data_IF_563494201824
#
_entry.id   IF_563494201824
#
_cell.length_a   1.000
_cell.length_b   1.000
_cell.length_c   1.000
_cell.angle_alpha   90.00
_cell.angle_beta   90.00
_cell.angle_gamma   90.00
#
_symmetry.space_group_name_H-M   'P 1'
#
loop_
_entity.id
_entity.type
_entity.pdbx_description
1 polymer ?
#
# COMPACT_ATOMS: atom_id res chain seq x y z
N UNK A 1 18.91 4.91 13.62
CA UNK A 1 19.01 3.90 13.32
C UNK A 1 17.83 3.66 12.25
N UNK A 2 17.76 2.78 11.13
CA UNK A 2 16.83 3.19 10.58
C UNK A 2 16.30 1.77 10.19
N UNK A 3 14.76 1.44 10.49
CA UNK A 3 13.93 0.34 10.61
C UNK A 3 13.95 -0.74 8.93
N UNK A 4 14.20 -1.70 9.51
CA UNK A 4 14.61 -2.50 7.92
C UNK A 4 12.72 -2.37 7.49
N UNK A 5 13.07 -2.51 6.21
CA UNK A 5 11.78 -3.22 5.29
C UNK A 5 10.90 -3.82 5.90
N UNK A 6 11.89 -4.94 6.37
CA UNK A 6 10.82 -6.23 6.61
C UNK A 6 10.03 -5.50 8.45
N UNK A 7 10.51 -4.86 8.68
CA UNK A 7 9.75 -4.14 10.34
C UNK A 7 8.82 -3.35 9.40
N UNK A 8 8.73 -2.51 8.26
CA UNK A 8 7.71 -2.39 7.69
C UNK A 8 6.49 -2.64 7.34
N UNK A 9 6.83 -4.13 6.69
CA UNK A 9 5.72 -4.49 6.65
C UNK A 9 4.81 -5.35 7.74
N UNK A 10 5.82 -5.59 8.77
CA UNK A 10 5.06 -6.18 9.75
C UNK A 10 4.50 -5.24 10.45
N UNK A 11 5.13 -3.76 10.53
CA UNK A 11 4.10 -2.53 11.29
C UNK A 11 3.05 -2.48 10.27
N UNK A 12 2.99 -2.66 9.25
CA UNK A 12 1.47 -2.26 8.39
C UNK A 12 0.70 -3.56 8.27
N UNK A 13 1.08 -4.87 8.48
CA UNK A 13 0.05 -5.73 8.65
C UNK A 13 -0.56 -5.46 10.01
N UNK A 14 0.54 -5.25 11.40
CA UNK A 14 -0.21 -5.17 11.97
C UNK A 14 -1.58 -3.73 12.47
N UNK A 15 -0.90 -3.01 11.87
CA UNK A 15 -2.02 -1.76 11.53
C UNK A 15 -3.62 -2.28 10.84
N UNK A 16 -3.14 -2.72 9.20
CA UNK A 16 -4.52 -3.08 8.81
C UNK A 16 -5.28 -3.93 9.58
N UNK A 17 -5.16 -4.93 10.60
CA UNK A 17 -5.68 -6.10 11.15
C UNK A 17 -5.36 -6.92 12.12
N UNK A 18 -4.27 -6.23 13.52
CA UNK A 18 -3.63 -6.84 14.03
C UNK A 18 -2.94 -8.11 13.76
N UNK A 19 -2.36 -7.81 12.47
CA UNK A 19 -1.14 -9.12 11.58
C UNK A 19 -2.64 -10.73 11.68
N UNK A 20 -3.77 -10.65 11.44
CA UNK A 20 -4.79 -11.45 10.95
C UNK A 20 -4.71 -11.93 9.86
N UNK A 21 -3.83 -13.15 9.20
CA UNK A 21 -4.11 -13.06 7.54
C UNK A 21 -5.61 -13.48 7.45
N UNK A 22 -6.36 -14.34 8.21
CA UNK A 22 -8.12 -14.61 8.17
C UNK A 22 -9.38 -13.29 8.37
N UNK A 23 -8.41 -12.53 8.50
CA UNK A 23 -9.39 -11.50 8.77
C UNK A 23 -10.58 -10.86 7.41
N UNK A 24 -11.63 -10.55 7.64
CA UNK A 24 -12.37 -10.04 6.31
C UNK A 24 -12.72 -8.88 7.08
N UNK A 25 -13.08 -7.50 6.27
CA UNK A 25 -13.57 -6.37 7.02
C UNK A 25 -15.13 -6.51 6.59
N UNK A 26 -15.60 -4.94 6.55
CA UNK A 26 -17.19 -5.11 6.56
C UNK A 26 -17.38 -4.51 5.07
N UNK A 27 -16.21 -4.27 4.24
CA UNK A 27 -16.15 -3.70 2.97
C UNK A 27 -15.63 -4.75 1.89
N UNK A 28 -14.95 -6.51 2.74
CA UNK A 28 -14.71 -7.69 2.29
C UNK A 28 -12.77 -7.43 1.97
N UNK A 29 -12.05 -5.88 2.44
CA UNK A 29 -10.62 -6.88 2.15
C UNK A 29 -10.46 -7.71 2.87
N UNK A 30 -9.52 -8.34 2.14
CA UNK A 30 -9.04 -9.91 2.88
C UNK A 30 -7.23 -9.70 3.12
N UNK A 31 -7.20 -10.10 4.47
CA UNK A 31 -6.18 -10.93 4.73
C UNK A 31 -5.23 -9.59 6.03
N UNK A 32 -4.33 -10.43 5.70
CA UNK A 32 -3.50 -9.53 7.43
C UNK A 32 -3.01 -8.27 6.73
N UNK A 33 -3.19 -7.76 5.58
CA UNK A 33 -2.48 -6.47 5.02
C UNK A 33 -4.26 -5.86 4.27
N UNK A 34 -5.41 -6.42 4.34
CA UNK A 34 -6.56 -5.92 4.16
C UNK A 34 -6.74 -5.94 2.46
N UNK A 35 -6.35 -6.51 1.55
CA UNK A 35 -5.88 -6.59 0.24
C UNK A 35 -7.64 -6.50 0.02
N UNK A 36 -7.87 -5.66 -1.11
CA UNK A 36 -8.77 -4.95 -2.23
C UNK A 36 -8.55 -5.84 -3.91
N UNK A 37 -9.75 -5.81 -4.48
CA UNK A 37 -9.80 -6.58 -5.64
C UNK A 37 -9.11 -6.19 -6.54
N UNK A 38 -8.84 -4.49 -7.01
CA UNK A 38 -8.30 -4.16 -7.49
C UNK A 38 -6.72 -3.74 -7.34
N UNK A 39 -6.05 -3.98 -6.03
CA UNK A 39 -4.67 -4.61 -5.86
C UNK A 39 -4.74 -6.12 -6.28
N UNK A 40 -5.43 -7.09 -6.29
CA UNK A 40 -5.00 -8.59 -6.36
C UNK A 40 -5.46 -8.55 -7.83
N UNK A 41 -6.26 -7.88 -8.43
CA UNK A 41 -5.98 -7.45 -9.93
C UNK A 41 -4.96 -7.16 -10.10
N UNK A 42 -4.61 -6.29 -9.99
CA UNK A 42 -2.92 -5.83 -10.36
C UNK A 42 -2.06 -6.22 -10.35
N UNK A 43 -2.25 -7.19 -9.06
CA UNK A 43 -1.13 -8.58 -8.83
C UNK A 43 -1.32 -9.84 -9.37
N UNK A 44 -2.63 -9.83 -10.47
CA UNK A 44 -2.54 -10.57 -11.15
C UNK A 44 -3.08 -12.25 -10.00
N UNK A 45 -3.58 -12.15 -8.71
CA UNK A 45 -4.14 -12.63 -8.04
C UNK A 45 -5.43 -13.04 -8.41
N UNK A 46 -6.59 -11.91 -9.06
CA UNK A 46 -7.69 -11.81 -9.05
C UNK A 46 -8.18 -11.65 -10.80
N UNK A 47 -8.70 -11.97 -11.73
CA UNK A 47 -9.12 -11.45 -13.10
C UNK A 47 -10.39 -10.31 -12.79
N UNK A 48 -9.94 -9.18 -13.22
CA UNK A 48 -11.15 -8.65 -13.62
C UNK A 48 -12.56 -9.18 -14.25
N UNK A 49 -13.24 -8.20 -13.67
CA UNK A 49 -14.60 -8.89 -14.53
C UNK A 49 -16.12 -7.66 -14.38
N UNK A 50 -15.31 -6.30 -14.11
CA UNK A 50 -16.00 -5.21 -14.82
C UNK A 50 -15.49 -4.08 -13.95
N UNK A 51 -15.78 -4.15 -12.84
CA UNK A 51 -15.64 -3.53 -11.38
C UNK A 51 -15.08 -4.11 -10.61
N UNK A 52 -13.89 -3.21 -10.44
CA UNK A 52 -12.36 -3.90 -9.67
C UNK A 52 -12.67 -3.11 -7.87
N UNK A 53 -13.45 -2.20 -8.03
CA UNK A 53 -14.00 -1.79 -6.49
C UNK A 53 -15.05 -2.14 -5.59
N UNK A 54 -16.14 -3.07 -5.79
CA UNK A 54 -17.06 -3.55 -5.43
C UNK A 54 -16.53 -4.84 -3.97
N UNK A 55 -14.96 -5.24 -4.63
CA UNK A 55 -14.80 -6.22 -3.67
C UNK A 55 -15.73 -7.79 -3.60
N UNK A 56 -16.11 -8.07 -4.80
CA UNK A 56 -16.91 -9.28 -4.68
C UNK A 56 -15.82 -10.39 -5.40
N UNK A 57 -15.23 -9.84 -5.69
CA UNK A 57 -13.71 -10.95 -6.47
C UNK A 57 -14.70 -12.11 -7.43
N UNK A 58 -15.49 -11.75 -8.13
CA UNK A 58 -16.37 -12.68 -8.76
C UNK A 58 -15.67 -12.74 -10.09
N UNK A 59 -14.63 -12.30 -10.61
CA UNK A 59 -13.71 -12.61 -12.00
C UNK A 59 -12.96 -14.12 -11.65
N UNK A 60 -12.42 -14.09 -10.18
CA UNK A 60 -12.06 -15.23 -9.72
C UNK A 60 -10.98 -15.30 -9.86
N UNK A 61 -10.09 -16.51 -8.86
CA UNK A 61 -8.33 -15.89 -8.62
C UNK A 61 -7.94 -16.90 -9.93
N UNK A 62 -7.17 -16.40 -10.44
CA UNK A 62 -5.95 -17.30 -11.18
C UNK A 62 -5.12 -17.99 -11.03
N UNK A 63 -5.08 -18.86 -9.84
CA UNK A 63 -3.98 -19.90 -9.49
C UNK A 63 -2.83 -19.27 -9.09
N UNK A 64 -2.24 -17.95 -9.29
CA UNK A 64 -1.51 -17.48 -8.75
C UNK A 64 -0.45 -18.09 -7.01
N UNK A 65 0.47 -17.92 -6.98
CA UNK A 65 1.30 -18.82 -5.99
C UNK A 65 0.36 -19.76 -4.97
N UNK A 66 -0.79 -20.64 -6.34
CA UNK A 66 -1.28 -21.50 -5.13
C UNK A 66 -3.27 -21.34 -4.89
N UNK A 67 -3.20 -19.96 -4.90
CA UNK A 67 -4.54 -19.39 -4.59
C UNK A 67 -5.35 -19.79 -5.93
N UNK A 68 -6.45 -20.23 -5.58
CA UNK A 68 -7.82 -20.55 -6.56
C UNK A 68 -8.88 -19.80 -5.74
N UNK A 69 -8.95 -19.57 -4.47
CA UNK A 69 -10.16 -18.58 -3.82
C UNK A 69 -10.05 -18.16 -3.08
N UNK A 70 -11.11 -17.17 -2.52
CA UNK A 70 -10.76 -16.08 -1.13
C UNK A 70 -10.07 -16.92 0.06
N UNK A 71 -10.38 -18.67 0.35
CA UNK A 71 -10.70 -19.10 0.93
C UNK A 71 -8.97 -19.35 1.26
N UNK A 72 -8.44 -19.97 -0.10
CA UNK A 72 -6.98 -20.09 -0.50
C UNK A 72 -6.29 -18.91 -0.03
N UNK A 73 -6.65 -17.80 -0.40
CA UNK A 73 -5.72 -16.46 -0.27
C UNK A 73 -5.50 -16.17 1.50
N UNK A 74 -6.65 -16.59 2.13
CA UNK A 74 -6.67 -16.22 3.35
C UNK A 74 -6.48 -17.29 4.45
N UNK A 75 -5.99 -18.77 3.65
CA UNK A 75 -5.48 -19.53 4.54
C UNK A 75 -3.38 -19.77 4.14
N UNK A 76 -3.43 -18.49 3.02
CA UNK A 76 -1.77 -18.59 2.91
C UNK A 76 -1.24 -17.48 3.10
N UNK A 77 -0.90 -17.41 4.64
CA UNK A 77 0.23 -16.53 4.95
C UNK A 77 1.60 -15.90 3.75
N UNK A 78 2.18 -16.76 3.28
CA UNK A 78 2.72 -16.93 2.14
C UNK A 78 2.66 -16.44 1.26
N UNK A 79 1.55 -16.58 0.85
CA UNK A 79 0.58 -15.63 -0.62
C UNK A 79 0.66 -14.18 -0.64
N UNK A 80 -0.22 -13.88 0.78
CA UNK A 80 -0.05 -12.44 1.20
C UNK A 80 1.13 -12.08 1.32
N UNK A 81 1.90 -12.21 2.27
CA UNK A 81 3.37 -11.27 2.23
C UNK A 81 4.49 -11.26 1.26
N UNK A 82 4.09 -12.66 0.33
CA UNK A 82 4.31 -12.14 -1.13
C UNK A 82 3.50 -11.37 -1.88
N UNK A 83 2.60 -11.12 -1.55
CA UNK A 83 1.18 -10.04 -2.26
C UNK A 83 2.07 -8.69 -1.97
N UNK A 84 2.30 -8.70 -0.35
CA UNK A 84 2.49 -7.46 0.07
C UNK A 84 3.82 -6.93 -0.28
N UNK A 85 4.79 -7.77 -0.70
CA UNK A 85 6.28 -7.35 -1.39
C UNK A 85 6.19 -6.81 -2.50
N UNK A 86 5.31 -7.74 -3.23
CA UNK A 86 4.65 -7.08 -4.56
C UNK A 86 4.26 -5.99 -5.10
N UNK A 87 3.15 -5.69 -4.19
CA UNK A 87 2.33 -4.21 -3.80
C UNK A 87 3.55 -2.87 -3.59
N UNK A 88 4.29 -3.30 -2.72
CA UNK A 88 4.56 -2.51 -2.53
C UNK A 88 6.03 -1.50 -3.53
N UNK A 89 6.12 -2.07 -4.52
CA UNK A 89 7.12 -2.44 -5.34
C UNK A 89 5.93 -1.54 -6.75
N UNK A 90 5.26 -2.17 -6.79
CA UNK A 90 4.06 -1.70 -7.92
C UNK A 90 3.85 -0.36 -7.80
N UNK A 91 3.22 -0.20 -6.00
CA UNK A 91 2.84 1.15 -5.67
C UNK A 91 4.23 2.38 -6.15
N UNK A 92 5.41 1.95 -5.76
CA UNK A 92 6.36 3.11 -6.13
C UNK A 92 6.20 3.07 -7.76
N UNK A 93 5.92 2.03 -8.48
CA UNK A 93 6.06 2.48 -9.67
C UNK A 93 4.59 3.18 -10.14
N UNK A 94 3.65 2.87 -9.38
CA UNK A 94 2.40 4.06 -9.65
C UNK A 94 2.83 5.81 -8.88
N UNK A 95 3.89 5.87 -7.44
CA UNK A 95 4.32 6.80 -7.46
C UNK A 95 4.74 7.75 -8.25
N UNK A 96 5.98 6.49 -9.19
CA UNK A 96 6.80 7.28 -10.12
C UNK A 96 5.71 7.78 -11.50
N UNK A 97 4.94 7.06 -11.83
CA UNK A 97 3.63 7.24 -12.76
C UNK A 97 3.06 8.48 -12.66
N UNK A 98 2.62 8.39 -11.13
CA UNK A 98 2.15 10.38 -10.83
C UNK A 98 3.09 11.22 -11.00
N UNK A 99 4.39 11.47 -11.08
CA UNK A 99 5.38 11.95 -10.81
C UNK A 99 5.05 12.78 -9.45
N UNK A 100 5.22 12.07 -8.67
CA UNK A 100 5.49 12.51 -7.16
C UNK A 100 6.79 11.93 -6.23
N UNK A 101 7.30 11.21 -6.84
CA UNK A 101 8.85 10.17 -6.64
C UNK A 101 9.77 11.17 -6.14
N UNK A 102 9.98 12.43 -6.59
CA UNK A 102 10.77 13.26 -6.29
C UNK A 102 10.71 14.39 -5.02
N UNK A 103 9.15 13.83 -4.55
CA UNK A 103 8.84 14.64 -2.85
C UNK A 103 9.60 13.56 -2.02
N UNK A 104 10.07 12.47 -2.34
CA UNK A 104 11.13 11.38 -1.48
C UNK A 104 12.04 12.29 -0.63
N UNK A 105 11.76 12.14 0.75
CA UNK A 105 12.68 13.42 1.57
C UNK A 105 12.53 14.41 1.95
N UNK A 106 11.69 15.24 1.26
CA UNK A 106 11.12 16.31 1.61
C UNK A 106 9.84 16.71 2.37
N UNK A 107 10.18 18.00 2.76
CA UNK A 107 8.80 18.55 3.58
C UNK A 107 7.70 18.87 2.86
N UNK A 108 6.26 18.43 3.13
CA UNK A 108 4.67 19.33 2.27
C UNK A 108 3.99 18.91 3.74
N UNK A 109 3.46 20.27 3.81
CA UNK A 109 2.33 20.52 4.89
C UNK A 109 3.54 19.90 6.65
N UNK A 110 4.58 20.62 6.52
CA UNK A 110 5.13 19.77 7.77
C UNK A 110 5.08 18.50 8.07
N UNK A 111 5.34 17.28 7.51
CA UNK A 111 5.31 16.14 7.10
C UNK A 111 6.29 15.42 6.50
N UNK A 112 7.68 14.94 6.65
CA UNK A 112 8.43 14.25 5.79
C UNK A 112 8.24 12.88 5.35
N UNK A 113 7.50 13.37 3.67
CA UNK A 113 7.48 12.30 2.61
C UNK A 113 8.63 11.41 2.55
N UNK A 114 9.03 10.46 3.54
CA UNK A 114 9.81 9.94 3.26
C UNK A 114 9.52 8.42 2.45
N UNK A 115 10.15 7.86 1.95
CA UNK A 115 9.61 6.36 1.00
C UNK A 115 8.52 5.85 1.49
N UNK A 116 9.17 5.12 2.75
CA UNK A 116 8.08 4.51 3.29
C UNK A 116 7.07 4.88 3.67
N UNK A 117 6.72 6.40 4.26
CA UNK A 117 5.50 7.09 4.16
C UNK A 117 4.96 6.95 2.76
N UNK A 118 5.17 7.64 1.91
CA UNK A 118 4.71 7.28 0.81
C UNK A 118 4.04 6.26 -0.05
N UNK A 119 4.59 5.30 0.26
CA UNK A 119 3.96 3.88 0.37
C UNK A 119 3.24 3.61 1.09
N UNK A 120 3.02 3.94 2.42
CA UNK A 120 2.11 3.46 3.08
C UNK A 120 1.02 4.76 2.90
N UNK A 121 0.89 5.44 2.61
CA UNK A 121 -0.17 6.54 2.52
C UNK A 121 -0.96 6.64 0.42
N UNK A 122 0.46 5.51 0.11
CA UNK A 122 -0.35 5.03 -1.20
C UNK A 122 -0.88 3.88 -0.76
N UNK A 123 -1.05 2.98 -0.01
CA UNK A 123 -1.24 1.57 0.26
C UNK A 123 -2.76 1.89 1.13
N UNK A 124 -2.94 2.94 1.61
CA UNK A 124 -4.28 3.55 2.30
C UNK A 124 -5.24 4.06 0.97
N UNK A 125 -4.58 5.23 0.16
CA UNK A 125 -5.73 5.66 -0.38
C UNK A 125 -5.24 6.19 -2.13
N UNK A 126 -4.55 5.36 -2.07
CA UNK A 126 -3.88 5.19 -3.87
C UNK A 126 -3.23 6.66 -4.09
N UNK A 127 -1.99 6.19 -5.20
CA UNK A 127 -0.71 7.26 -5.31
C UNK A 127 -1.88 8.71 -5.69
N UNK A 128 -2.91 8.70 -6.21
CA UNK A 128 -3.82 10.00 -6.28
C UNK A 128 -4.52 10.98 -5.19
N UNK A 129 -4.62 9.92 -4.06
CA UNK A 129 -4.65 10.95 -2.58
C UNK A 129 -3.22 11.03 -2.66
N UNK A 130 -2.50 10.52 -2.31
CA UNK A 130 -1.07 11.23 -2.18
C UNK A 130 -0.38 12.63 -3.18
N UNK A 131 -0.92 12.74 -4.49
CA UNK A 131 -0.89 13.60 -5.10
C UNK A 131 -1.29 15.10 -4.27
N UNK A 132 -2.85 14.67 -4.10
CA UNK A 132 -3.95 15.53 -4.01
C UNK A 132 -3.22 16.54 -2.82
N UNK A 133 -2.88 15.36 -1.66
CA UNK A 133 -2.26 15.83 -0.51
C UNK A 133 -0.68 16.84 -0.72
N UNK A 134 0.07 16.17 -1.66
CA UNK A 134 1.47 17.15 -2.25
C UNK A 134 1.09 18.14 -2.81
N UNK A 135 -0.27 18.29 -4.01
CA UNK A 135 -1.04 19.08 -4.77
C UNK A 135 -1.33 20.38 -3.58
N UNK A 136 -2.39 19.84 -2.48
CA UNK A 136 -2.82 21.03 -1.03
C UNK A 136 -1.55 21.77 -0.88
N UNK A 137 -0.14 21.08 -0.84
CA UNK A 137 0.92 21.25 0.30
C UNK A 137 0.25 20.99 2.10
N UNK A 138 -0.35 19.56 1.72
CA UNK A 138 -0.60 19.26 2.67
C UNK A 138 -2.22 19.18 3.51
N UNK A 139 -3.06 20.23 2.86
CA UNK A 139 -4.18 21.08 3.27
C UNK A 139 -4.86 20.26 2.97
N UNK A 140 -5.17 19.32 2.25
CA UNK A 140 -6.27 18.14 2.17
C UNK A 140 -6.22 17.09 2.84
N UNK A 141 -8.14 17.12 3.57
CA UNK A 141 -8.44 16.37 4.61
C UNK A 141 -8.74 15.06 3.85
N UNK A 142 -7.74 14.08 3.58
CA UNK A 142 -8.02 12.81 2.89
C UNK A 142 -8.20 11.58 3.89
N UNK A 143 -8.70 10.66 3.36
CA UNK A 143 -9.24 10.15 4.93
C UNK A 143 -10.14 8.70 4.16
N UNK A 144 -9.74 7.56 4.73
CA UNK A 144 -10.25 6.15 4.25
C UNK A 144 -12.32 5.72 4.54
N UNK A 145 -12.35 4.84 3.91
CA UNK A 145 -14.13 5.06 4.88
C UNK A 145 -14.18 4.90 6.07
N UNK A 146 -13.16 4.51 7.01
CA UNK A 146 -12.97 4.26 8.25
C UNK A 146 -12.96 5.66 9.10
N UNK A 147 -12.16 6.76 8.08
CA UNK A 147 -12.57 8.37 9.28
C UNK A 147 -10.39 8.23 8.95
N UNK A 148 -9.84 7.18 9.24
CA UNK A 148 -8.04 7.35 9.17
C UNK A 148 -7.41 8.05 8.39
N UNK A 149 -7.03 9.02 8.58
CA UNK A 149 -6.55 10.11 7.86
C UNK A 149 -4.79 10.01 6.82
N UNK A 150 -4.67 10.34 5.71
CA UNK A 150 -3.33 9.76 5.19
C UNK A 150 -2.58 10.51 5.77
N UNK A 151 -2.03 11.63 6.63
CA UNK A 151 -1.01 11.79 7.26
C UNK A 151 -0.95 10.69 8.49
N UNK A 152 -1.67 10.17 9.26
CA UNK A 152 -1.36 9.02 9.93
C UNK A 152 -0.51 8.13 9.17
N UNK A 153 -0.63 7.45 7.93
CA UNK A 153 -0.10 6.76 6.91
C UNK A 153 1.68 7.39 7.09
N UNK A 154 1.27 8.53 6.45
CA UNK A 154 2.99 9.18 6.00
C UNK A 154 3.66 9.47 6.96
N UNK A 155 3.24 9.64 8.39
CA UNK A 155 4.07 9.33 10.43
C UNK A 155 4.69 8.38 10.40
N UNK A 156 3.49 7.25 10.55
CA UNK A 156 3.05 6.29 11.28
C UNK A 156 4.67 5.45 10.83
N UNK A 157 4.77 5.14 9.14
CA UNK A 157 5.18 4.39 8.54
C UNK A 157 6.49 5.61 8.00
N UNK A 158 6.99 6.07 8.48
CA UNK A 158 8.04 7.37 8.14
C UNK A 158 9.30 6.36 8.64
N UNK A 159 10.53 6.58 7.38
CA UNK A 159 11.63 6.26 7.95
C UNK A 159 12.13 4.83 8.06
N UNK A 160 11.69 3.89 7.40
CA UNK A 160 11.93 2.42 7.33
C UNK A 160 13.01 2.31 5.81
N UNK A 161 13.45 1.20 6.07
CA UNK A 161 14.53 1.44 4.56
C UNK A 161 13.42 0.66 3.27
N UNK A 162 13.70 0.80 2.47
CA UNK A 162 12.97 0.47 1.32
C UNK A 162 13.70 0.30 0.00
N UNK A 163 14.34 -1.26 0.34
CA UNK A 163 15.86 -1.33 -0.68
C UNK A 163 15.82 -1.56 -2.32
N UNK A 164 14.53 -1.71 -2.44
CA UNK A 164 14.58 -1.14 -4.10
C UNK A 164 14.18 0.00 -4.92
N UNK A 165 13.84 0.90 -3.69
CA UNK A 165 14.08 2.66 -4.28
C UNK A 165 15.44 2.87 -4.24
N UNK A 166 15.87 3.72 -5.22
CA UNK A 166 16.72 4.13 -5.70
C UNK A 166 16.66 5.72 -5.27
N UNK A 167 16.64 6.01 -4.26
CA UNK A 167 16.53 7.84 -3.68
C UNK A 167 17.52 8.68 -4.86
N UNK A 168 17.74 9.00 -5.54
CA UNK A 168 18.89 9.87 -6.35
C UNK A 168 19.39 11.05 -5.24
N UNK A 169 19.99 11.02 -4.61
CA UNK A 169 20.20 12.00 -3.77
C UNK A 169 20.99 13.06 -4.79
N UNK A 170 20.45 14.10 -4.73
CA UNK A 170 21.26 15.43 -5.54
C UNK A 170 22.53 15.67 -4.93
N UNK A 171 23.24 15.29 -5.35
CA UNK A 171 24.98 15.55 -5.51
C UNK A 171 24.95 17.22 -5.42
N UNK A 172 25.47 17.76 -4.03
CA UNK A 172 25.76 19.30 -4.08
C UNK A 172 27.06 19.09 -4.88
N UNK A 173 26.84 19.67 -6.25
CA UNK A 173 27.56 20.00 -6.36
C UNK A 173 28.31 21.57 -6.31
#
# INVERSE_FOLDING_TARGET
MSSTYAAFLVALKLMESGGDYQSVNTLNYLGAYQFGEAALTDLGYVRYDGDAFDNNYSGGFTGKDGVRSVQDFLNSARAQDRAAQEWMRLMWSYIEMYNIDHYAGREVGGQTLTVSGMLAATHLLGPGALKEYIDSDGKADLRDPYGTPIVQYINQFGGYEVPFVRVRVAQNS
#
